data_IF_561523623171
#
_entry.id   IF_561523623171
#
_cell.length_a   1.000
_cell.length_b   1.000
_cell.length_c   1.000
_cell.angle_alpha   90.00
_cell.angle_beta   90.00
_cell.angle_gamma   90.00
#
_symmetry.space_group_name_H-M   'P 1'
#
loop_
_entity.id
_entity.type
_entity.pdbx_description
1 polymer ?
#
# COMPACT_ATOMS: atom_id res chain seq x y z
N UNK A 1 22.38 7.78 -2.27
CA UNK A 1 23.54 8.30 -1.05
C UNK A 1 24.02 9.22 -1.21
N UNK A 2 24.81 9.46 -2.34
CA UNK A 2 25.77 10.44 -2.60
C UNK A 2 25.21 11.68 -2.57
N UNK A 3 23.78 12.02 -3.16
CA UNK A 3 22.63 13.30 -3.01
C UNK A 3 22.01 13.29 -1.83
N UNK A 4 22.58 12.27 -1.34
CA UNK A 4 22.23 12.23 0.46
C UNK A 4 23.45 13.06 1.26
N UNK A 5 24.41 12.55 1.05
CA UNK A 5 25.81 13.45 1.89
C UNK A 5 26.16 14.33 1.76
N UNK A 6 25.72 15.31 0.18
CA UNK A 6 25.42 16.56 -0.27
C UNK A 6 24.59 17.53 0.38
N UNK A 7 23.73 16.90 0.84
CA UNK A 7 22.69 18.01 1.93
C UNK A 7 23.44 17.34 3.45
N UNK A 8 23.75 16.66 3.38
CA UNK A 8 24.34 15.90 4.68
C UNK A 8 25.00 14.90 5.37
N UNK A 9 26.46 14.54 5.33
CA UNK A 9 26.73 13.88 5.11
C UNK A 9 26.62 12.79 6.53
N UNK A 10 26.49 13.67 8.05
CA UNK A 10 25.81 12.91 8.86
C UNK A 10 24.81 12.11 9.21
N UNK A 11 23.47 12.05 8.28
CA UNK A 11 22.71 11.49 8.24
C UNK A 11 23.03 10.50 6.96
N UNK A 12 23.99 10.56 6.02
CA UNK A 12 24.03 9.46 5.32
C UNK A 12 24.84 8.20 5.98
N UNK A 13 26.19 8.65 6.69
CA UNK A 13 26.44 8.15 6.99
C UNK A 13 25.70 7.13 8.25
N UNK A 14 24.73 7.71 9.10
CA UNK A 14 24.16 6.74 9.73
C UNK A 14 23.06 5.87 9.15
N UNK A 15 22.77 6.51 7.95
CA UNK A 15 21.82 5.02 7.03
C UNK A 15 22.28 4.35 6.29
N UNK A 16 23.50 4.63 6.07
CA UNK A 16 24.33 3.33 5.47
C UNK A 16 24.49 2.43 6.80
N UNK A 17 25.00 2.71 7.65
CA UNK A 17 25.20 1.83 9.16
C UNK A 17 24.02 0.94 9.49
N UNK A 18 23.07 1.42 8.36
CA UNK A 18 21.77 0.83 9.06
C UNK A 18 21.36 -0.12 7.67
N UNK A 19 20.65 -1.53 7.77
CA UNK A 19 20.41 -2.58 7.26
C UNK A 19 19.00 -1.68 6.27
N UNK A 20 19.12 -1.63 5.09
CA UNK A 20 18.15 -0.87 4.20
C UNK A 20 16.71 -0.98 3.95
N UNK A 21 16.83 -2.71 5.12
CA UNK A 21 15.46 -2.95 5.09
C UNK A 21 14.49 -1.97 6.21
N UNK A 22 14.97 -1.35 6.87
CA UNK A 22 14.55 -0.58 8.39
C UNK A 22 14.30 1.11 7.84
N UNK A 23 14.76 1.58 6.61
CA UNK A 23 14.34 2.26 5.94
C UNK A 23 13.89 2.68 4.47
N UNK A 24 14.85 1.67 3.73
CA UNK A 24 14.52 2.07 2.08
C UNK A 24 13.05 1.11 1.65
N UNK A 25 11.75 1.21 1.13
CA UNK A 25 11.03 0.72 0.42
C UNK A 25 11.18 -0.43 -0.21
N UNK A 26 12.31 -0.35 -1.29
CA UNK A 26 12.79 -1.21 -2.24
C UNK A 26 13.66 -2.61 -1.22
N UNK A 27 13.16 -2.39 0.05
CA UNK A 27 13.82 -3.48 0.65
C UNK A 27 13.05 -3.83 2.28
N UNK A 28 11.94 -3.31 2.07
CA UNK A 28 10.59 -3.77 2.93
C UNK A 28 10.74 -5.45 2.55
N UNK A 29 10.19 -5.87 4.10
CA UNK A 29 9.12 -7.26 3.70
C UNK A 29 8.03 -6.96 3.07
N UNK A 30 7.47 -8.35 2.13
CA UNK A 30 6.21 -8.03 2.01
C UNK A 30 5.53 -8.59 2.83
N UNK A 31 5.26 -8.96 3.34
CA UNK A 31 4.27 -9.60 4.61
C UNK A 31 3.29 -9.15 5.62
N UNK A 32 3.76 -7.69 5.76
CA UNK A 32 2.83 -6.66 6.65
C UNK A 32 1.88 -6.39 5.61
N UNK A 33 1.78 -5.80 4.14
CA UNK A 33 1.38 -5.44 3.88
C UNK A 33 1.18 -3.79 3.84
N UNK A 34 2.07 -3.16 4.94
CA UNK A 34 1.75 -2.01 5.26
C UNK A 34 2.61 -1.12 5.15
N UNK A 35 2.40 0.06 4.56
CA UNK A 35 3.68 1.30 3.95
C UNK A 35 3.61 1.92 4.90
N UNK A 36 3.25 1.92 6.34
CA UNK A 36 3.38 2.63 7.78
C UNK A 36 4.78 2.06 7.97
N UNK A 37 5.76 3.15 7.82
CA UNK A 37 6.82 2.56 8.85
C UNK A 37 7.32 3.90 10.14
N UNK A 38 6.22 4.91 10.10
CA UNK A 38 6.24 5.44 11.65
C UNK A 38 5.94 5.16 12.23
N UNK A 39 7.01 5.92 13.58
CA UNK A 39 6.79 5.74 15.20
C UNK A 39 5.27 5.84 15.91
N UNK A 40 4.24 6.69 14.83
CA UNK A 40 3.08 6.94 15.08
C UNK A 40 2.60 5.37 15.48
N UNK A 41 2.33 4.58 14.97
CA UNK A 41 1.61 3.29 16.31
C UNK A 41 2.50 3.40 17.52
N UNK A 42 3.80 3.70 17.46
CA UNK A 42 4.50 3.08 19.03
C UNK A 42 4.00 4.35 19.93
N UNK A 43 4.03 5.65 19.37
CA UNK A 43 3.47 6.89 20.10
C UNK A 43 2.02 6.53 20.30
N UNK A 44 1.35 6.29 20.08
CA UNK A 44 -0.42 6.01 19.98
C UNK A 44 -0.11 4.82 21.05
N UNK A 45 0.66 4.03 20.96
CA UNK A 45 0.18 2.77 22.16
C UNK A 45 0.86 3.42 23.19
N UNK A 46 2.23 4.07 23.28
CA UNK A 46 2.42 4.78 24.52
C UNK A 46 1.90 5.36 24.87
N UNK A 47 1.28 6.79 24.75
CA UNK A 47 0.21 7.43 25.12
C UNK A 47 -0.91 6.64 25.87
N UNK A 48 -0.94 5.81 25.33
CA UNK A 48 -2.66 4.79 25.30
C UNK A 48 -2.24 3.80 27.08
N UNK A 49 -1.47 3.44 26.77
CA UNK A 49 -0.49 2.24 28.07
C UNK A 49 -0.08 3.33 29.39
N UNK A 50 0.17 4.41 29.66
CA UNK A 50 0.40 5.28 30.77
C UNK A 50 0.04 4.58 32.05
N UNK A 51 -1.34 4.80 31.83
CA UNK A 51 -2.39 4.39 33.07
C UNK A 51 -2.34 2.73 33.79
N UNK A 52 -2.20 2.42 31.92
CA UNK A 52 -2.38 0.60 32.39
C UNK A 52 -1.42 -0.15 32.97
N UNK A 53 0.13 0.47 32.54
CA UNK A 53 1.40 0.40 32.92
C UNK A 53 1.91 0.25 34.16
N UNK A 54 1.44 0.78 35.08
CA UNK A 54 1.50 1.12 36.42
C UNK A 54 0.60 0.08 36.95
N UNK A 55 0.12 -0.70 36.69
CA UNK A 55 -0.83 -1.85 36.93
C UNK A 55 -0.05 -3.01 36.88
N UNK A 56 -0.71 -4.22 37.66
CA UNK A 56 0.02 -5.48 37.23
C UNK A 56 -0.45 -6.02 35.89
N UNK A 57 0.20 -6.93 35.78
CA UNK A 57 0.19 -7.15 33.66
C UNK A 57 -0.76 -8.08 33.60
N UNK A 58 -1.66 -8.79 34.06
CA UNK A 58 -2.95 -9.42 34.37
C UNK A 58 -3.42 -8.07 33.56
N UNK A 59 -3.77 -6.71 34.91
CA UNK A 59 -4.90 -5.61 34.82
C UNK A 59 -4.57 -5.00 33.37
N UNK A 60 -3.30 -4.71 32.86
CA UNK A 60 -2.89 -4.25 31.87
C UNK A 60 -3.20 -5.21 30.32
N UNK A 61 -3.60 -6.21 30.67
CA UNK A 61 -3.96 -7.07 29.14
C UNK A 61 -5.28 -6.99 28.90
N UNK A 62 -5.60 -7.18 30.47
CA UNK A 62 -7.41 -6.65 30.38
C UNK A 62 -8.07 -5.47 30.01
N UNK A 63 -7.40 -4.14 30.64
CA UNK A 63 -7.46 -2.77 29.95
C UNK A 63 -7.32 -2.92 28.25
N UNK A 64 -5.81 -3.47 27.98
CA UNK A 64 -5.47 -3.75 26.39
C UNK A 64 -6.83 -4.15 25.84
N UNK A 65 -7.27 -4.80 26.52
CA UNK A 65 -8.61 -5.81 25.51
C UNK A 65 -9.62 -5.27 25.39
N UNK A 66 -10.50 -4.27 26.47
CA UNK A 66 -11.45 -3.63 26.41
C UNK A 66 -10.79 -1.97 25.65
N UNK A 67 -9.95 -1.50 25.45
CA UNK A 67 -9.56 -0.42 24.78
C UNK A 67 -9.71 -0.89 23.21
N UNK A 68 -9.17 -1.89 22.81
CA UNK A 68 -9.06 -2.45 21.42
C UNK A 68 -10.37 -3.44 21.35
N UNK A 69 -11.10 -3.71 21.73
CA UNK A 69 -12.60 -3.79 21.89
C UNK A 69 -13.43 -2.90 21.40
N UNK A 70 -13.10 -1.63 22.06
CA UNK A 70 -14.12 -0.27 22.17
C UNK A 70 -13.92 0.74 21.23
N UNK A 71 -12.39 0.55 20.64
CA UNK A 71 -11.71 1.21 19.63
C UNK A 71 -12.09 0.60 18.41
N UNK A 72 -12.13 -0.74 17.78
CA UNK A 72 -12.65 -1.43 17.02
C UNK A 72 -14.10 -1.50 16.46
N UNK A 73 -14.92 -1.87 17.54
CA UNK A 73 -16.35 -1.26 17.45
C UNK A 73 -16.65 0.10 17.26
N UNK A 74 -16.17 1.26 17.36
CA UNK A 74 -16.43 2.61 17.30
C UNK A 74 -16.11 2.82 15.94
N UNK A 75 -14.41 2.01 15.34
CA UNK A 75 -14.53 2.26 14.38
C UNK A 75 -15.17 1.87 13.00
N UNK A 76 -15.57 0.78 13.41
CA UNK A 76 -16.89 -0.07 12.37
C UNK A 76 -18.23 1.08 12.50
N UNK A 77 -18.81 1.44 13.58
CA UNK A 77 -19.78 2.05 13.48
C UNK A 77 -19.05 3.53 12.54
N UNK A 78 -18.34 4.10 13.03
CA UNK A 78 -17.82 5.24 11.97
C UNK A 78 -17.66 4.48 10.85
N UNK A 79 -17.23 3.63 10.02
CA UNK A 79 -17.81 2.85 8.60
C UNK A 79 -19.23 2.85 8.16
N UNK A 80 -19.82 2.24 9.22
CA UNK A 80 -21.03 2.24 8.48
C UNK A 80 -22.06 3.36 8.52
N UNK A 81 -21.82 4.13 9.36
CA UNK A 81 -22.47 5.58 9.32
C UNK A 81 -21.78 6.34 8.18
N UNK A 82 -20.50 6.55 8.20
CA UNK A 82 -20.00 7.64 6.98
C UNK A 82 -19.75 6.78 6.11
N UNK A 83 -19.10 6.17 5.66
CA UNK A 83 -18.71 5.35 4.39
C UNK A 83 -20.30 5.05 3.07
N UNK A 84 -20.03 5.62 2.06
CA UNK A 84 -20.77 5.67 1.05
C UNK A 84 -20.97 4.24 0.40
N UNK A 85 -20.05 4.35 -0.13
CA UNK A 85 -20.08 2.86 -0.50
C UNK A 85 -19.98 1.55 0.30
N UNK A 86 -20.02 1.83 1.51
CA UNK A 86 -20.17 0.85 2.72
C UNK A 86 -18.98 -0.75 2.15
N UNK A 87 -18.67 -0.98 0.90
CA UNK A 87 -17.73 -1.67 1.01
C UNK A 87 -16.26 -1.15 0.69
N UNK A 88 -15.74 -0.30 0.45
CA UNK A 88 -14.56 0.09 0.26
C UNK A 88 -14.12 1.27 1.26
N UNK A 89 -13.01 1.32 2.13
CA UNK A 89 -12.39 2.64 2.62
C UNK A 89 -12.22 3.87 2.01
N UNK A 90 -12.83 4.99 2.30
CA UNK A 90 -12.80 6.37 1.82
C UNK A 90 -11.32 6.52 1.59
N UNK A 91 -10.62 6.11 2.12
CA UNK A 91 -8.74 6.23 2.51
C UNK A 91 -8.20 5.63 1.10
N UNK A 92 -8.58 4.49 0.94
CA UNK A 92 -8.13 3.67 0.19
C UNK A 92 -8.91 3.66 -1.76
N UNK A 93 -9.76 3.66 -1.70
CA UNK A 93 -10.33 5.06 -2.81
C UNK A 93 -9.83 5.82 -3.36
N UNK A 94 -9.26 6.84 -2.33
CA UNK A 94 -8.36 8.27 -2.72
C UNK A 94 -7.28 7.94 -3.33
N UNK A 95 -6.26 6.83 -2.60
CA UNK A 95 -5.24 5.77 -2.94
C UNK A 95 -5.56 5.20 -4.33
N UNK A 96 -6.44 4.85 -4.51
CA UNK A 96 -6.87 3.92 -6.07
C UNK A 96 -7.18 5.30 -7.16
N UNK A 97 -8.02 6.20 -6.75
CA UNK A 97 -8.04 7.90 -7.36
C UNK A 97 -6.97 8.44 -7.93
N UNK A 98 -6.14 8.69 -6.89
CA UNK A 98 -4.76 9.00 -7.27
C UNK A 98 -3.95 8.04 -8.01
N UNK A 99 -4.07 7.09 -8.20
CA UNK A 99 -3.33 6.09 -8.58
C UNK A 99 -3.70 5.85 -10.20
N UNK A 100 -4.96 6.32 -10.10
CA UNK A 100 -5.74 6.35 -11.26
C UNK A 100 -5.58 7.22 -12.33
N UNK A 101 -5.54 8.48 -11.90
CA UNK A 101 -4.78 9.54 -12.58
C UNK A 101 -3.87 9.84 -13.19
N UNK A 102 -2.93 8.69 -12.62
CA UNK A 102 -1.62 8.39 -13.58
C UNK A 102 -1.20 7.29 -14.75
N UNK A 103 -2.47 7.02 -14.67
CA UNK A 103 -2.75 5.91 -15.81
C UNK A 103 -2.20 6.12 -17.22
N UNK A 104 -2.44 6.94 -17.65
CA UNK A 104 -2.52 7.90 -18.86
C UNK A 104 -0.86 7.97 -19.27
N UNK A 105 0.08 8.09 -18.33
CA UNK A 105 1.27 8.17 -18.54
C UNK A 105 1.54 6.74 -19.02
N UNK A 106 1.23 6.00 -19.20
CA UNK A 106 1.66 4.49 -19.41
C UNK A 106 0.74 3.60 -20.36
N UNK A 107 1.50 2.94 -21.66
CA UNK A 107 1.27 1.99 -22.45
C UNK A 107 0.79 0.59 -21.58
N UNK A 108 0.49 0.01 -22.08
CA UNK A 108 0.09 -1.62 -21.70
C UNK A 108 0.45 -2.62 -22.70
N UNK A 109 2.29 -3.35 -23.07
CA UNK A 109 2.09 -4.37 -23.18
C UNK A 109 1.72 -5.82 -23.72
N UNK A 110 0.70 -6.63 -23.10
CA UNK A 110 -0.04 -7.64 -22.87
C UNK A 110 1.20 -8.85 -23.50
N UNK A 111 1.59 -9.51 -22.56
CA UNK A 111 2.52 -10.81 -22.93
C UNK A 111 1.46 -11.74 -22.91
N UNK A 112 0.70 -12.26 -21.99
CA UNK A 112 -0.48 -12.98 -21.68
C UNK A 112 -1.65 -12.82 -21.05
N UNK A 113 -2.76 -13.96 -20.56
CA UNK A 113 -3.49 -13.24 -19.36
C UNK A 113 -3.34 -12.66 -18.14
N UNK A 114 -2.13 -12.62 -17.65
CA UNK A 114 -1.92 -12.76 -16.59
C UNK A 114 -0.30 -11.70 -16.11
N UNK A 115 0.20 -11.65 -17.15
CA UNK A 115 1.69 -11.42 -17.41
C UNK A 115 1.46 -9.77 -18.72
N UNK A 116 1.89 -8.49 -18.02
CA UNK A 116 1.74 -7.62 -18.86
C UNK A 116 3.40 -6.55 -18.78
N UNK A 117 3.82 -5.67 -20.10
CA UNK A 117 5.39 -4.96 -19.25
C UNK A 117 4.90 -3.65 -19.81
N UNK A 118 4.66 -2.77 -18.66
CA UNK A 118 4.27 -1.68 -18.79
C UNK A 118 5.17 -0.37 -19.19
N UNK A 119 5.06 0.22 -20.19
CA UNK A 119 6.11 1.16 -20.73
C UNK A 119 5.39 2.88 -20.26
N UNK A 120 6.57 3.33 -19.52
CA UNK A 120 5.52 4.90 -18.89
C UNK A 120 7.08 5.82 -19.54
N UNK A 121 6.25 6.87 -19.77
CA UNK A 121 6.73 8.29 -20.02
C UNK A 121 7.92 8.72 -19.80
N UNK A 122 8.63 8.11 -18.56
CA UNK A 122 9.61 8.52 -17.76
C UNK A 122 10.83 7.60 -18.20
N UNK A 123 10.43 6.38 -19.31
CA UNK A 123 11.24 5.50 -20.06
C UNK A 123 11.32 4.51 -19.24
N UNK A 124 10.81 4.05 -18.19
CA UNK A 124 10.28 3.19 -17.33
C UNK A 124 9.86 1.93 -18.00
N UNK A 125 10.25 0.83 -17.68
CA UNK A 125 9.62 -0.37 -18.18
C UNK A 125 9.74 -1.52 -17.32
N UNK A 126 8.43 -1.93 -16.78
CA UNK A 126 8.04 -2.73 -15.83
C UNK A 126 6.70 -3.70 -15.64
N UNK A 127 7.22 -5.13 -15.48
CA UNK A 127 6.56 -6.18 -15.19
C UNK A 127 5.55 -6.19 -14.31
N UNK A 128 4.34 -6.20 -14.91
CA UNK A 128 2.73 -6.72 -13.70
C UNK A 128 2.80 -7.99 -13.97
N UNK A 129 2.38 -8.74 -12.93
CA UNK A 129 1.58 -10.31 -12.78
C UNK A 129 0.46 -10.14 -12.08
N UNK A 130 -0.20 -10.17 -12.91
CA UNK A 130 -1.85 -10.79 -11.85
C UNK A 130 -1.60 -11.90 -11.11
N UNK A 131 -1.34 -13.36 -11.42
CA UNK A 131 -1.13 -14.52 -10.83
C UNK A 131 -0.90 -14.21 -9.49
N UNK A 132 0.09 -13.62 -9.25
CA UNK A 132 0.81 -12.77 -7.95
C UNK A 132 0.69 -11.44 -7.14
N UNK A 133 -0.60 -10.82 -7.93
CA UNK A 133 -0.44 -9.94 -7.66
C UNK A 133 0.11 -8.64 -7.34
N UNK A 134 1.21 -8.63 -8.43
CA UNK A 134 2.59 -8.31 -8.17
C UNK A 134 2.80 -7.04 -9.10
N UNK A 135 3.99 -6.47 -9.08
CA UNK A 135 3.97 -5.48 -9.64
C UNK A 135 6.27 -4.89 -9.83
N UNK A 136 6.79 -5.13 -10.51
CA UNK A 136 8.17 -4.67 -10.46
C UNK A 136 8.36 -3.42 -9.92
N UNK A 137 7.68 -2.37 -9.45
CA UNK A 137 7.70 -1.35 -8.64
C UNK A 137 7.55 -1.85 -7.35
N UNK A 138 7.03 -2.72 -6.62
CA UNK A 138 7.01 -2.88 -5.94
C UNK A 138 6.03 -2.56 -4.87
N UNK A 139 5.14 -1.42 -4.84
CA UNK A 139 4.05 -0.60 -4.46
C UNK A 139 3.12 -1.73 -4.16
N UNK A 140 2.52 -2.41 -5.47
CA UNK A 140 1.50 -3.46 -5.14
C UNK A 140 1.78 -4.51 -4.01
N UNK A 141 3.12 -4.93 -4.41
CA UNK A 141 3.36 -6.32 -3.18
C UNK A 141 3.80 -5.62 -1.91
N UNK A 142 4.09 -4.32 -1.79
CA UNK A 142 3.99 -3.68 -0.43
C UNK A 142 2.33 -3.43 0.47
N UNK A 143 1.97 -2.88 -0.66
CA UNK A 143 0.55 -2.25 -0.20
C UNK A 143 -0.59 -2.83 -0.15
N UNK A 144 -0.55 -3.83 -0.99
CA UNK A 144 -1.77 -4.86 -1.48
C UNK A 144 -2.90 -3.95 -2.21
N UNK A 145 -2.38 -2.53 -2.90
CA UNK A 145 -3.04 -1.89 -3.37
C UNK A 145 -2.72 -1.72 -5.00
N UNK A 146 -3.26 -1.76 -6.02
CA UNK A 146 -3.26 -1.51 -7.43
C UNK A 146 -2.36 -0.39 -7.27
N UNK A 147 -1.09 -0.04 -7.94
CA UNK A 147 -0.01 0.51 -8.26
C UNK A 147 -0.81 1.41 -9.75
N UNK A 148 0.16 3.00 -10.16
CA UNK A 148 -0.39 2.96 -11.31
C UNK A 148 -0.45 2.11 -12.51
N UNK A 149 0.81 1.10 -12.57
CA UNK A 149 1.02 0.32 -13.77
C UNK A 149 0.19 -0.87 -13.58
N UNK A 150 -0.01 -1.12 -12.21
CA UNK A 150 -1.21 -2.05 -12.09
C UNK A 150 -2.57 -1.98 -12.88
N UNK A 151 -3.16 -0.68 -12.19
CA UNK A 151 -4.19 -0.23 -12.81
C UNK A 151 -4.13 -0.06 -14.25
N UNK A 152 -3.35 0.24 -15.08
CA UNK A 152 -2.92 0.73 -16.34
C UNK A 152 -3.49 -1.19 -17.17
N UNK A 153 -2.17 -2.19 -16.83
CA UNK A 153 -2.90 -3.25 -17.31
C UNK A 153 -4.45 -3.87 -16.62
N UNK A 154 -4.53 -3.86 -15.47
CA UNK A 154 -6.23 -4.02 -15.53
C UNK A 154 -7.44 -3.05 -16.18
N UNK A 155 -7.54 -2.50 -16.66
CA UNK A 155 -7.79 -1.26 -17.60
C UNK A 155 -7.97 -1.46 -19.02
N UNK A 156 -6.53 -2.84 -19.68
CA UNK A 156 -5.87 -2.81 -20.92
C UNK A 156 -7.07 -4.08 -20.92
N UNK A 157 -7.11 -5.00 -20.27
CA UNK A 157 -7.78 -6.35 -19.49
C UNK A 157 -9.23 -6.12 -19.74
N UNK A 158 -9.91 -5.00 -19.00
CA UNK A 158 -11.12 -4.98 -19.04
C UNK A 158 -11.80 -4.49 -20.51
N UNK A 159 -10.63 -3.70 -20.92
CA UNK A 159 -11.10 -3.09 -22.25
C UNK A 159 -10.97 -4.31 -23.59
N UNK A 160 -10.46 -5.07 -23.66
CA UNK A 160 -10.00 -6.41 -24.30
C UNK A 160 -11.43 -7.36 -24.41
N UNK A 161 -11.68 -7.50 -22.68
CA UNK A 161 -12.79 -8.44 -22.76
C UNK A 161 -14.02 -7.68 -23.27
N UNK A 162 -14.24 -6.53 -23.06
CA UNK A 162 -15.16 -5.93 -23.80
C UNK A 162 -15.29 -5.85 -25.42
N UNK A 163 -13.98 -5.40 -26.07
CA UNK A 163 -14.31 -5.98 -27.12
C UNK A 163 -14.42 -7.13 -28.01
N UNK A 164 -13.81 -7.96 -27.25
CA UNK A 164 -13.94 -9.57 -27.55
C UNK A 164 -15.51 -10.04 -27.26
N UNK A 165 -16.59 -9.34 -26.05
CA UNK A 165 -18.13 -9.88 -25.84
C UNK A 165 -18.77 -8.97 -27.00
N UNK A 166 -18.45 -7.45 -27.02
CA UNK A 166 -19.19 -6.92 -28.47
C UNK A 166 -19.03 -7.83 -29.93
N UNK A 167 -17.28 -8.31 -30.18
CA UNK A 167 -17.57 -9.14 -31.74
C UNK A 167 -18.34 -10.49 -31.66
N UNK A 168 -18.77 -11.06 -30.30
CA UNK A 168 -18.75 -12.36 -30.32
C UNK A 168 -20.27 -12.15 -30.28
N UNK A 169 -21.32 -11.03 -30.43
CA UNK A 169 -22.63 -10.71 -30.29
C UNK A 169 -23.10 -10.36 -31.60
N UNK A 170 -21.74 -10.26 -32.87
CA UNK A 170 -22.48 -9.99 -33.77
C UNK A 170 -22.04 -11.16 -34.84
#
# INVERSE_FOLDING_TARGET
>A
MQELAEINQNAANWLSDKPPTQWSRSHFSLDPKCETLLNNCCEIFNSNILKARKKSILTMFEWLREYLMIRLQESRDRAKNKWVDKKICPRIKKIIEKNMSKVSDCIPLKADDYHYEIMCFDGSRLSVDFARHSCACRKWDLTGIPCKHALTAILSKVLTLKIMYIKAIK
#
